data_IF_723631872587
#
_entry.id   IF_723631872587
#
_cell.length_a   1.000
_cell.length_b   1.000
_cell.length_c   1.000
_cell.angle_alpha   90.00
_cell.angle_beta   90.00
_cell.angle_gamma   90.00
#
_symmetry.space_group_name_H-M   'P 1'
#
loop_
_entity.id
_entity.type
_entity.pdbx_description
1 polymer ?
#
# COMPACT_ATOMS: atom_id res chain seq x y z
N UNK A 1 -8.33 -48.97 -27.83
CA UNK A 1 -8.46 -47.67 -27.57
C UNK A 1 -7.78 -47.06 -28.02
N UNK A 2 -8.02 -45.57 -28.65
CA UNK A 2 -7.01 -44.95 -28.92
C UNK A 2 -7.39 -43.64 -28.15
N UNK A 3 -6.59 -43.40 -26.94
CA UNK A 3 -5.96 -42.08 -26.75
C UNK A 3 -5.82 -41.49 -27.49
N UNK A 4 -6.50 -40.33 -27.58
CA UNK A 4 -6.72 -38.73 -28.09
C UNK A 4 -5.81 -38.18 -27.36
N UNK A 5 -4.40 -37.82 -27.01
CA UNK A 5 -3.68 -37.57 -26.15
C UNK A 5 -3.79 -35.75 -26.99
N UNK A 6 -4.54 -34.78 -26.09
CA UNK A 6 -4.72 -33.35 -26.25
C UNK A 6 -2.92 -33.14 -26.44
N UNK A 7 -3.21 -32.10 -27.58
CA UNK A 7 -1.78 -31.22 -28.38
C UNK A 7 -1.75 -30.51 -26.57
N UNK A 8 -0.83 -30.80 -25.79
CA UNK A 8 -0.44 -29.95 -24.59
C UNK A 8 0.52 -29.07 -24.81
N UNK A 9 0.21 -28.13 -25.23
CA UNK A 9 1.57 -27.12 -25.18
C UNK A 9 2.53 -27.59 -23.74
N UNK A 10 3.56 -27.97 -24.24
CA UNK A 10 4.58 -27.90 -23.45
C UNK A 10 5.53 -27.10 -22.90
N UNK A 11 6.19 -26.18 -22.25
CA UNK A 11 6.78 -25.06 -22.12
C UNK A 11 8.34 -25.55 -21.84
N UNK A 12 8.94 -25.14 -22.26
CA UNK A 12 10.71 -24.94 -21.70
C UNK A 12 10.73 -24.45 -20.60
N UNK A 13 11.35 -24.65 -19.50
CA UNK A 13 11.80 -24.09 -18.29
C UNK A 13 12.37 -22.87 -18.62
N UNK A 14 13.22 -22.27 -19.12
CA UNK A 14 13.66 -21.44 -20.22
C UNK A 14 12.81 -20.16 -20.03
N UNK A 15 11.10 -20.29 -20.96
CA UNK A 15 10.01 -20.05 -21.20
C UNK A 15 9.19 -19.64 -19.72
N UNK A 16 9.33 -20.23 -18.82
CA UNK A 16 8.38 -19.56 -17.72
C UNK A 16 9.57 -19.22 -16.66
N UNK A 17 10.97 -19.13 -16.76
CA UNK A 17 11.90 -18.68 -15.97
C UNK A 17 11.24 -16.77 -16.87
N UNK A 18 11.74 -16.99 -18.27
CA UNK A 18 11.21 -15.39 -18.60
C UNK A 18 10.09 -14.98 -18.26
N UNK A 19 9.10 -15.44 -18.24
CA UNK A 19 7.70 -15.51 -18.07
C UNK A 19 7.87 -14.58 -16.62
N UNK A 20 7.74 -15.53 -15.89
CA UNK A 20 8.08 -15.28 -14.19
C UNK A 20 8.54 -13.68 -13.40
N UNK A 21 9.73 -14.17 -14.67
CA UNK A 21 10.82 -12.61 -14.66
C UNK A 21 10.19 -10.97 -15.00
N UNK A 22 9.17 -11.47 -16.66
CA UNK A 22 8.35 -10.30 -16.44
C UNK A 22 7.33 -10.00 -15.71
N UNK A 23 6.72 -11.01 -15.13
CA UNK A 23 5.34 -11.15 -13.98
C UNK A 23 6.27 -10.12 -13.22
N UNK A 24 7.03 -10.33 -12.75
CA UNK A 24 7.73 -9.61 -11.36
C UNK A 24 8.63 -8.38 -11.87
N UNK A 25 8.44 -8.02 -12.75
CA UNK A 25 8.80 -6.67 -13.18
C UNK A 25 7.94 -5.71 -13.62
N UNK A 26 6.87 -6.39 -14.33
CA UNK A 26 5.69 -5.59 -14.55
C UNK A 26 4.97 -5.32 -13.13
N UNK A 27 4.92 -6.18 -11.99
CA UNK A 27 4.23 -6.19 -10.52
C UNK A 27 4.98 -4.76 -9.88
N UNK A 28 6.21 -4.61 -9.98
CA UNK A 28 7.11 -3.62 -9.75
C UNK A 28 6.56 -2.51 -10.13
N UNK A 29 6.39 -2.55 -11.73
CA UNK A 29 6.36 -1.28 -12.41
C UNK A 29 4.66 -0.80 -11.99
N UNK A 30 3.65 -1.59 -11.58
CA UNK A 30 2.30 -1.48 -11.31
C UNK A 30 2.40 -1.23 -9.99
N UNK A 31 2.89 -1.55 -9.19
CA UNK A 31 2.92 -1.01 -8.15
C UNK A 31 3.12 0.56 -7.70
N UNK A 32 4.37 0.79 -8.58
CA UNK A 32 5.06 2.22 -8.31
C UNK A 32 4.00 3.42 -9.13
N UNK A 33 3.29 2.32 -10.21
CA UNK A 33 2.33 3.37 -10.81
C UNK A 33 1.07 4.03 -10.09
N UNK A 34 0.68 2.61 -9.17
CA UNK A 34 -0.51 2.62 -8.02
C UNK A 34 0.00 3.22 -6.52
N UNK A 35 0.89 3.69 -6.30
CA UNK A 35 1.25 3.99 -5.32
C UNK A 35 0.82 5.44 -5.22
N UNK A 36 1.34 6.36 -6.51
CA UNK A 36 0.50 7.46 -6.22
C UNK A 36 -1.04 8.02 -6.32
N UNK A 37 -1.57 6.96 -6.78
CA UNK A 37 -3.16 6.78 -6.85
C UNK A 37 -3.69 6.76 -5.06
N UNK A 38 -2.48 5.93 -4.39
CA UNK A 38 -3.38 5.41 -3.11
C UNK A 38 -3.25 7.12 -2.10
N UNK A 39 -2.10 7.41 -2.64
CA UNK A 39 -1.39 8.62 -1.62
C UNK A 39 -2.36 9.69 -2.27
N UNK A 40 -3.17 10.14 -3.76
CA UNK A 40 -3.91 11.21 -4.03
C UNK A 40 -5.02 10.40 -2.72
N UNK A 41 -5.38 9.43 -3.06
CA UNK A 41 -6.87 8.96 -2.07
C UNK A 41 -7.17 9.49 -0.63
N UNK A 42 -5.70 9.20 -0.25
CA UNK A 42 -5.25 9.46 1.35
C UNK A 42 -5.48 10.71 1.49
N UNK A 43 -4.75 11.65 0.99
CA UNK A 43 -4.59 13.08 0.69
C UNK A 43 -6.12 14.06 0.69
N UNK A 44 -7.17 13.37 -0.05
CA UNK A 44 -8.69 13.81 -0.34
C UNK A 44 -9.28 13.42 0.93
N UNK A 45 -9.29 12.42 1.75
CA UNK A 45 -9.68 11.90 2.83
C UNK A 45 -9.10 12.67 4.13
N UNK A 46 -7.94 12.96 3.88
CA UNK A 46 -7.15 13.89 5.46
C UNK A 46 -7.86 15.58 4.94
N UNK A 47 -7.98 16.20 3.35
CA UNK A 47 -8.91 17.11 3.48
C UNK A 47 -10.25 16.88 3.99
N UNK A 48 -10.93 16.01 3.99
CA UNK A 48 -12.53 16.22 4.26
C UNK A 48 -12.45 15.98 5.46
N UNK A 49 -11.64 15.09 5.97
CA UNK A 49 -11.59 15.14 7.74
C UNK A 49 -10.75 16.15 8.63
N UNK A 50 -10.29 17.18 8.09
CA UNK A 50 -9.70 18.62 8.74
C UNK A 50 -11.10 19.12 9.90
N UNK A 51 -10.61 19.37 11.00
CA UNK A 51 -11.20 19.87 11.67
C UNK A 51 -12.55 19.24 12.05
N UNK A 52 -12.58 18.08 11.55
CA UNK A 52 -13.84 16.71 12.12
C UNK A 52 -13.54 16.03 13.42
N UNK A 53 -14.14 15.72 14.97
CA UNK A 53 -13.98 15.03 15.37
C UNK A 53 -14.84 13.87 15.56
N UNK A 54 -15.09 12.32 15.04
CA UNK A 54 -15.38 11.74 15.42
C UNK A 54 -15.67 11.20 17.01
N UNK A 55 -17.27 11.28 17.18
CA UNK A 55 -17.80 10.82 18.78
C UNK A 55 -16.87 10.09 19.35
N UNK A 56 -16.60 8.55 19.09
CA UNK A 56 -15.66 8.14 19.65
C UNK A 56 -13.97 7.57 19.70
N UNK A 57 -13.97 7.93 18.72
CA UNK A 57 -12.84 7.56 17.89
C UNK A 57 -11.84 8.87 18.52
N UNK A 58 -12.38 10.02 18.37
CA UNK A 58 -11.65 11.51 18.53
C UNK A 58 -11.60 12.42 17.41
N UNK A 59 -10.14 12.76 17.37
CA UNK A 59 -10.15 13.53 16.33
C UNK A 59 -8.97 12.97 15.60
N UNK A 60 -9.34 12.47 13.84
CA UNK A 60 -8.11 12.09 13.53
C UNK A 60 -7.20 12.81 12.81
N UNK A 61 -5.66 12.46 13.07
CA UNK A 61 -4.60 12.97 12.88
C UNK A 61 -3.63 12.15 12.37
N UNK A 62 -3.56 11.50 11.50
CA UNK A 62 -3.05 11.35 10.56
C UNK A 62 -3.92 10.06 9.48
N UNK A 63 -3.90 10.43 7.79
CA UNK A 63 -4.42 9.08 7.01
C UNK A 63 -3.40 9.04 6.39
N UNK A 64 -3.04 7.71 6.09
CA UNK A 64 -2.54 7.25 5.00
C UNK A 64 -2.87 5.31 4.28
N UNK A 65 -2.60 5.50 2.94
CA UNK A 65 -3.14 4.14 2.55
C UNK A 65 -2.91 2.71 3.33
N UNK A 66 -3.25 1.87 3.24
CA UNK A 66 -3.78 0.87 3.92
C UNK A 66 -2.60 -0.04 3.78
N UNK A 67 -2.23 0.10 2.50
CA UNK A 67 -0.18 -0.46 2.14
C UNK A 67 0.44 -0.64 2.80
N UNK A 68 0.64 0.92 3.32
CA UNK A 68 1.96 1.73 3.99
C UNK A 68 1.68 1.16 5.34
N UNK A 69 0.46 1.48 5.73
CA UNK A 69 -0.04 1.21 7.37
C UNK A 69 0.66 -0.33 7.44
N UNK A 70 0.23 -1.46 6.74
CA UNK A 70 0.61 -2.77 7.26
C UNK A 70 2.20 -3.00 6.59
N UNK A 71 2.56 -2.12 5.61
CA UNK A 71 4.08 -2.34 5.52
C UNK A 71 4.81 -1.70 6.76
N UNK A 72 4.58 -0.75 7.19
CA UNK A 72 4.97 -0.01 8.33
C UNK A 72 4.89 -0.20 9.72
N UNK A 73 3.96 -1.08 10.01
CA UNK A 73 3.71 -1.90 11.20
C UNK A 73 4.21 -3.38 10.98
N UNK A 74 4.03 -3.97 9.77
CA UNK A 74 5.24 -4.96 9.69
C UNK A 74 6.61 -4.92 9.72
N UNK A 75 7.12 -3.97 9.64
CA UNK A 75 8.62 -3.36 10.14
C UNK A 75 9.26 -2.81 11.57
N UNK A 76 8.32 -1.99 11.99
CA UNK A 76 8.48 -1.50 13.13
C UNK A 76 8.13 -1.83 14.02
N UNK A 77 6.70 -2.45 14.46
CA UNK A 77 5.83 -3.11 14.86
C UNK A 77 4.37 -2.11 15.12
N UNK A 78 3.28 -2.23 15.39
CA UNK A 78 1.78 -1.60 15.51
C UNK A 78 2.21 -0.56 16.78
N UNK A 79 2.88 -0.83 18.20
CA UNK A 79 3.02 0.14 18.78
C UNK A 79 3.93 1.62 18.43
N UNK A 80 5.12 1.44 17.68
CA UNK A 80 5.68 2.07 16.80
C UNK A 80 5.44 3.16 16.19
N UNK A 81 4.48 2.57 14.91
CA UNK A 81 3.26 3.01 14.39
C UNK A 81 2.44 3.75 14.81
N UNK A 82 2.22 3.64 16.02
CA UNK A 82 1.10 4.62 16.96
C UNK A 82 2.11 5.29 17.95
N UNK A 83 3.00 5.47 18.01
CA UNK A 83 3.94 6.07 19.14
C UNK A 83 3.97 7.53 18.52
N UNK A 84 4.15 8.55 19.55
CA UNK A 84 3.56 9.85 19.50
C UNK A 84 4.97 10.36 18.62
N UNK A 85 6.27 10.01 18.74
CA UNK A 85 7.19 10.41 18.16
C UNK A 85 7.47 9.92 16.54
N UNK A 86 6.43 8.99 16.64
CA UNK A 86 6.14 7.85 14.85
C UNK A 86 5.26 9.37 14.47
N UNK A 87 3.62 9.87 15.26
CA UNK A 87 3.31 10.73 14.60
C UNK A 87 3.58 12.08 14.51
N UNK A 88 4.27 12.19 15.21
CA UNK A 88 5.25 13.81 14.98
C UNK A 88 5.98 13.81 13.70
N UNK A 89 6.86 12.98 13.75
CA UNK A 89 7.56 12.85 12.22
C UNK A 89 6.58 12.60 11.07
N UNK A 90 5.69 11.31 11.43
CA UNK A 90 4.68 11.33 10.08
C UNK A 90 3.99 13.07 9.74
N UNK A 91 3.45 13.79 11.01
CA UNK A 91 2.68 15.06 10.58
C UNK A 91 3.76 15.90 9.98
N UNK A 92 4.95 15.95 10.31
CA UNK A 92 6.23 17.10 9.82
C UNK A 92 6.53 16.68 8.19
N UNK A 93 6.84 15.22 7.92
CA UNK A 93 6.69 15.46 6.99
C UNK A 93 5.92 15.02 5.32
N UNK A 94 4.64 14.46 6.31
CA UNK A 94 3.67 14.23 5.55
C UNK A 94 2.19 15.27 5.95
N UNK A 95 2.48 16.61 5.39
CA UNK A 95 1.65 17.71 6.05
C UNK A 95 0.24 17.29 5.15
N UNK A 96 0.21 16.64 4.12
CA UNK A 96 -1.03 16.59 3.47
C UNK A 96 -2.00 15.51 3.95
N UNK A 97 -1.17 14.65 4.51
CA UNK A 97 -1.39 13.19 5.05
C UNK A 97 -2.59 14.03 6.48
N UNK A 98 -2.21 14.91 7.27
CA UNK A 98 -2.26 15.05 8.03
C UNK A 98 -3.52 16.07 8.66
N UNK A 99 -5.05 15.73 8.44
CA UNK A 99 -5.98 16.25 9.04
C UNK A 99 -5.79 17.09 9.86
N UNK A 100 -5.35 16.58 11.45
CA UNK A 100 -5.16 18.09 12.25
C UNK A 100 -3.91 17.04 13.00
N UNK A 101 -3.51 18.42 13.75
CA UNK A 101 -2.48 18.37 14.48
C UNK A 101 -2.44 17.82 16.03
N UNK A 102 -1.37 17.12 16.48
CA UNK A 102 -1.64 16.93 17.67
C UNK A 102 -1.20 17.44 18.87
#
# INVERSE_FOLDING_TARGET
MNIITPNIKRYSDGEIDRAFMREIQTGFKLEKQTESQRIDQAVKEASELKGKVHPVLGRPIATMPAREFFRLTSKYGHDEVHSKEFIKHFQKNFSELTPNKI
#
